data_IF_382546538428
#
_entry.id   IF_382546538428
#
_cell.length_a   1.000
_cell.length_b   1.000
_cell.length_c   1.000
_cell.angle_alpha   90.00
_cell.angle_beta   90.00
_cell.angle_gamma   90.00
#
_symmetry.space_group_name_H-M   'P 1'
#
loop_
_entity.id
_entity.type
_entity.pdbx_description
1 polymer ?
#
# COMPACT_ATOMS: atom_id res chain seq x y z
N UNK A 1 0.08 -11.00 21.37
CA UNK A 1 0.21 -10.13 20.17
C UNK A 1 -0.39 -9.42 19.86
N UNK A 2 -0.99 -8.11 20.05
CA UNK A 2 -2.24 -7.61 19.44
C UNK A 2 -1.45 -7.25 18.37
N UNK A 3 -2.66 -7.66 17.64
CA UNK A 3 -2.82 -6.77 15.93
C UNK A 3 -3.46 -5.41 15.97
N UNK A 4 -3.33 -5.26 16.84
CA UNK A 4 -4.29 -3.61 17.26
C UNK A 4 -2.76 -2.33 17.77
N UNK A 5 -1.60 -2.83 17.35
CA UNK A 5 -0.67 -2.03 18.04
C UNK A 5 -0.59 -0.74 16.87
N UNK A 6 -1.15 -0.78 15.60
CA UNK A 6 -1.13 0.48 14.45
C UNK A 6 -2.13 1.59 14.94
N UNK A 7 -2.92 1.25 15.85
CA UNK A 7 -3.94 2.68 16.04
C UNK A 7 -2.51 3.30 16.34
N UNK A 8 -1.83 3.41 17.55
CA UNK A 8 -1.03 4.73 17.75
C UNK A 8 -0.23 4.91 16.86
N UNK A 9 0.38 4.31 16.00
CA UNK A 9 1.54 4.75 14.68
C UNK A 9 0.84 5.09 13.72
N UNK A 10 -0.61 4.84 13.59
CA UNK A 10 -1.66 5.35 12.24
C UNK A 10 -2.32 6.92 12.80
N UNK A 11 -2.09 7.07 14.30
CA UNK A 11 -2.68 7.93 14.83
C UNK A 11 -1.32 8.91 14.60
N UNK A 12 -0.42 8.67 15.06
CA UNK A 12 1.64 9.37 14.95
C UNK A 12 1.79 9.80 13.41
N UNK A 13 0.81 8.55 12.03
CA UNK A 13 1.34 9.31 10.48
C UNK A 13 0.25 9.93 10.22
N UNK A 14 -1.12 10.22 11.06
CA UNK A 14 -2.36 11.40 10.57
C UNK A 14 -1.53 12.49 10.75
N UNK A 15 -1.38 12.55 11.99
CA UNK A 15 -0.76 13.59 12.74
C UNK A 15 0.90 14.43 11.82
N UNK A 16 1.54 13.61 11.59
CA UNK A 16 2.46 13.66 10.65
C UNK A 16 2.27 14.32 9.31
N UNK A 17 1.12 13.49 8.54
CA UNK A 17 0.60 14.52 7.70
C UNK A 17 -0.48 15.33 7.15
N UNK A 18 -0.97 16.01 8.66
CA UNK A 18 -1.81 17.04 8.77
C UNK A 18 -0.82 18.19 9.15
N UNK A 19 0.19 18.01 9.51
CA UNK A 19 1.52 18.78 9.96
C UNK A 19 3.05 18.79 10.06
N UNK A 20 3.19 18.58 9.10
CA UNK A 20 4.63 18.13 8.44
C UNK A 20 5.72 19.28 9.25
N UNK A 21 6.76 18.73 9.80
CA UNK A 21 7.61 19.42 10.24
C UNK A 21 8.98 19.10 9.83
N UNK A 22 9.84 20.20 9.90
CA UNK A 22 10.90 20.18 9.75
C UNK A 22 11.96 18.85 10.11
N UNK A 23 11.88 18.48 11.32
CA UNK A 23 11.76 17.97 12.50
C UNK A 23 11.92 16.03 11.56
N UNK A 24 10.66 15.92 10.64
CA UNK A 24 10.43 14.64 9.95
C UNK A 24 11.46 14.47 8.88
N UNK A 25 12.26 15.04 8.81
CA UNK A 25 13.07 15.28 7.41
C UNK A 25 14.22 13.89 8.23
N UNK A 26 14.93 13.01 7.18
CA UNK A 26 16.25 12.45 7.68
C UNK A 26 17.01 13.12 7.89
N UNK A 27 17.72 13.48 8.80
CA UNK A 27 19.02 14.23 9.34
C UNK A 27 20.12 14.17 8.32
N UNK A 28 20.21 13.08 7.72
CA UNK A 28 21.24 13.19 6.28
C UNK A 28 21.07 14.14 4.85
N UNK A 29 19.35 14.28 4.94
CA UNK A 29 18.72 15.30 3.99
C UNK A 29 18.20 16.30 4.48
N UNK A 30 17.97 16.20 5.44
CA UNK A 30 17.79 17.63 6.24
C UNK A 30 18.16 19.03 5.33
N UNK A 31 19.29 19.62 5.59
CA UNK A 31 19.37 20.70 4.55
C UNK A 31 19.04 20.98 3.59
N UNK A 32 19.01 19.38 2.45
CA UNK A 32 18.19 19.48 1.50
C UNK A 32 17.46 19.78 1.34
N UNK A 33 16.23 19.18 1.92
CA UNK A 33 14.72 18.87 1.90
C UNK A 33 14.78 20.62 2.65
N UNK A 34 15.09 21.26 3.10
CA UNK A 34 14.81 22.93 3.95
C UNK A 34 15.02 23.58 2.56
N UNK A 35 15.95 23.45 1.57
CA UNK A 35 16.57 24.81 1.06
C UNK A 35 15.57 24.30 -0.22
N UNK A 36 15.22 23.31 -0.67
CA UNK A 36 13.98 22.48 -1.60
C UNK A 36 12.84 23.32 -1.01
N UNK A 37 12.42 22.98 0.24
CA UNK A 37 11.21 23.15 0.44
C UNK A 37 11.03 25.01 0.89
N UNK A 38 12.11 25.68 0.96
CA UNK A 38 12.21 27.50 0.93
C UNK A 38 11.86 27.86 -0.10
N UNK A 39 12.63 26.70 -0.88
CA UNK A 39 12.31 27.20 -2.44
C UNK A 39 11.17 27.31 -3.72
N UNK A 40 10.76 26.13 -3.13
CA UNK A 40 9.16 25.71 -3.88
C UNK A 40 8.42 26.03 -2.94
N UNK A 41 8.11 26.61 -1.72
CA UNK A 41 6.89 27.70 -1.23
C UNK A 41 6.94 29.46 -1.52
N UNK A 42 8.52 29.51 -1.87
CA UNK A 42 8.70 31.13 -2.20
C UNK A 42 7.96 31.59 -3.70
N UNK A 43 8.09 30.23 -4.61
CA UNK A 43 7.53 30.12 -5.95
C UNK A 43 5.78 29.51 -5.84
N UNK A 44 5.29 28.86 -5.04
CA UNK A 44 4.20 28.22 -4.89
C UNK A 44 3.06 29.02 -4.25
N UNK A 45 1.59 29.25 -5.10
CA UNK A 45 0.78 29.76 -3.79
C UNK A 45 0.57 29.34 -2.71
N UNK A 46 0.33 29.98 -1.66
CA UNK A 46 -0.07 29.54 -0.13
C UNK A 46 -1.03 27.56 -0.26
N UNK A 47 -1.88 27.85 -1.13
CA UNK A 47 -2.81 26.94 -1.37
C UNK A 47 -2.16 25.30 -1.32
N UNK A 48 -1.13 25.23 -2.02
CA UNK A 48 -0.45 24.47 -2.56
C UNK A 48 0.53 24.20 -1.60
N UNK A 49 1.19 24.72 -0.27
CA UNK A 49 2.10 24.84 0.32
C UNK A 49 2.05 23.74 1.36
N UNK A 50 0.87 23.16 1.52
CA UNK A 50 0.84 21.64 2.67
C UNK A 50 1.36 20.35 1.43
N UNK A 51 0.63 20.32 0.11
CA UNK A 51 0.70 19.89 -0.61
C UNK A 51 2.44 19.38 -1.19
N UNK A 52 3.40 20.47 -1.40
CA UNK A 52 4.39 20.47 -1.39
C UNK A 52 5.23 20.12 0.03
N UNK A 53 5.08 20.63 1.07
CA UNK A 53 5.40 19.67 2.23
C UNK A 53 5.76 18.32 2.71
N UNK A 54 4.10 17.85 1.89
CA UNK A 54 3.72 16.47 2.15
C UNK A 54 4.47 15.67 0.97
N UNK A 55 4.70 16.27 0.02
CA UNK A 55 5.55 16.11 -1.27
C UNK A 55 7.07 15.84 -0.93
N UNK A 56 7.53 16.56 -0.19
CA UNK A 56 9.20 16.71 0.30
C UNK A 56 9.05 15.41 1.46
N UNK A 57 8.23 15.51 2.58
CA UNK A 57 8.17 14.81 3.36
C UNK A 57 8.19 13.33 2.67
N UNK A 58 7.74 13.08 1.38
CA UNK A 58 7.11 11.73 1.53
C UNK A 58 8.80 11.18 0.55
N UNK A 59 9.67 11.88 0.67
CA UNK A 59 10.97 12.26 -0.56
C UNK A 59 12.09 11.59 0.35
N UNK A 60 12.24 12.62 1.45
CA UNK A 60 13.15 13.06 2.25
C UNK A 60 12.94 12.87 3.40
N UNK A 61 11.69 12.16 3.82
CA UNK A 61 11.29 12.06 5.50
C UNK A 61 11.46 10.78 5.94
N UNK A 62 11.66 10.37 7.31
CA UNK A 62 12.64 9.43 7.98
C UNK A 62 11.55 8.19 8.13
N UNK A 63 10.78 8.31 7.00
CA UNK A 63 9.95 6.79 6.70
C UNK A 63 10.41 6.04 5.85
N UNK A 64 11.90 5.86 5.97
CA UNK A 64 12.02 4.81 5.29
C UNK A 64 12.22 3.65 6.20
N UNK A 65 11.28 3.75 7.40
CA UNK A 65 11.26 2.61 8.53
C UNK A 65 9.61 2.27 7.99
N UNK A 66 9.91 0.97 8.30
CA UNK A 66 8.20 0.37 8.33
C UNK A 66 7.37 0.74 9.50
N UNK A 67 6.10 1.05 9.18
CA UNK A 67 5.01 1.67 9.94
C UNK A 67 4.49 0.23 11.18
N UNK A 68 4.90 -0.55 10.58
CA UNK A 68 5.02 -2.03 11.08
C UNK A 68 5.78 -3.20 11.32
N UNK A 69 6.46 -3.42 12.53
CA UNK A 69 7.46 -3.89 12.61
C UNK A 69 6.81 -5.75 12.70
N UNK A 70 7.82 -6.71 12.18
CA UNK A 70 7.78 -7.94 12.21
C UNK A 70 8.54 -8.39 13.19
N UNK A 71 8.28 -9.95 13.71
CA UNK A 71 9.75 -10.43 14.84
C UNK A 71 10.98 -10.65 13.78
N UNK A 72 11.72 -10.16 14.66
CA UNK A 72 13.33 -9.85 13.75
C UNK A 72 13.29 -11.30 12.52
N UNK A 73 13.09 -12.31 12.89
CA UNK A 73 13.85 -13.56 11.61
C UNK A 73 12.73 -13.06 10.30
N UNK A 74 11.39 -12.65 10.76
CA UNK A 74 10.38 -12.58 9.38
C UNK A 74 10.72 -11.46 9.30
N UNK A 75 10.67 -10.62 9.72
CA UNK A 75 11.32 -9.00 9.77
C UNK A 75 12.71 -8.70 8.03
N UNK A 76 13.64 -9.53 8.46
CA UNK A 76 14.93 -9.92 7.87
C UNK A 76 14.45 -10.29 6.26
N UNK A 77 13.46 -11.39 6.59
CA UNK A 77 13.60 -12.10 5.63
C UNK A 77 12.47 -11.55 4.72
N UNK A 78 11.07 -10.76 5.13
CA UNK A 78 11.04 -9.89 4.46
C UNK A 78 11.02 -8.30 3.75
N UNK A 79 12.00 -7.94 4.88
CA UNK A 79 11.81 -6.25 4.10
C UNK A 79 13.51 -5.78 3.91
N UNK A 80 14.27 -7.00 4.39
CA UNK A 80 15.33 -6.36 3.99
C UNK A 80 16.28 -7.74 2.43
N UNK A 81 15.44 -8.96 2.19
CA UNK A 81 15.43 -10.00 1.27
C UNK A 81 14.17 -9.65 0.09
N UNK A 82 13.16 -9.97 0.82
CA UNK A 82 11.96 -9.68 -0.55
C UNK A 82 11.61 -8.59 -1.45
N UNK A 83 11.27 -7.21 -0.07
CA UNK A 83 10.84 -6.36 -0.57
C UNK A 83 11.97 -5.22 -0.70
N UNK A 84 11.31 -4.08 -2.42
CA UNK A 84 12.41 -3.30 -2.33
C UNK A 84 12.85 -1.91 -1.40
N UNK A 85 11.49 -2.07 -0.79
CA UNK A 85 11.50 -0.76 0.39
C UNK A 85 11.16 -1.55 1.71
N UNK A 86 11.47 -1.00 3.15
CA UNK A 86 11.07 -1.44 4.13
C UNK A 86 9.70 -1.13 4.42
N UNK A 87 9.56 0.46 3.88
CA UNK A 87 8.41 0.94 4.33
C UNK A 87 7.17 0.52 3.52
N UNK A 88 7.50 -0.57 2.52
CA UNK A 88 6.30 -0.91 1.93
C UNK A 88 5.77 -2.65 2.34
N UNK A 89 6.36 -2.45 3.72
CA UNK A 89 5.61 -3.84 4.21
C UNK A 89 4.02 -3.90 4.44
N UNK A 90 3.45 -2.71 4.66
CA UNK A 90 1.59 -2.64 4.88
C UNK A 90 1.60 -2.79 3.85
N UNK A 91 2.35 -2.45 2.41
CA UNK A 91 1.23 -2.66 0.99
C UNK A 91 1.48 -4.34 1.19
N UNK A 92 2.39 -5.03 1.13
CA UNK A 92 2.91 -5.98 1.23
C UNK A 92 1.89 -7.08 1.86
N UNK A 93 1.93 -6.84 2.91
CA UNK A 93 0.91 -7.61 4.28
C UNK A 93 -0.53 -7.58 3.18
N UNK A 94 -0.66 -6.06 2.95
CA UNK A 94 -2.26 -5.95 2.32
C UNK A 94 -2.69 -6.97 1.24
N UNK A 95 -1.48 -6.99 0.33
CA UNK A 95 -1.83 -8.26 -0.70
C UNK A 95 -1.56 -9.47 -0.83
N UNK A 96 -0.88 -9.57 0.74
CA UNK A 96 -0.85 -10.87 1.24
C UNK A 96 -2.21 -11.69 2.20
N UNK A 97 -2.81 -10.62 3.14
CA UNK A 97 -4.12 -10.75 3.28
C UNK A 97 -5.13 -11.21 2.64
N UNK A 98 -5.55 -10.07 1.43
CA UNK A 98 -6.21 -10.21 0.34
C UNK A 98 -6.13 -11.82 -0.13
N UNK A 99 -4.81 -11.90 -0.83
CA UNK A 99 -4.47 -13.38 -1.28
C UNK A 99 -4.96 -14.34 -0.36
N UNK A 100 -4.90 -14.62 0.89
CA UNK A 100 -5.32 -15.34 1.98
C UNK A 100 -6.85 -15.36 1.74
N UNK A 101 -7.56 -14.37 2.25
CA UNK A 101 -8.84 -14.16 2.30
C UNK A 101 -9.79 -14.61 1.07
N UNK A 102 -9.10 -14.61 0.09
CA UNK A 102 -9.79 -14.56 -1.21
C UNK A 102 -9.39 -15.98 -1.42
N UNK A 103 -8.55 -16.65 -1.33
CA UNK A 103 -8.13 -18.18 -1.53
C UNK A 103 -9.45 -19.04 -0.50
N UNK A 104 -8.86 -18.92 0.61
CA UNK A 104 -9.58 -19.16 1.73
C UNK A 104 -11.39 -19.23 1.33
N UNK A 105 -11.93 -18.20 1.20
CA UNK A 105 -13.25 -17.96 0.61
C UNK A 105 -13.49 -18.69 -0.61
N UNK A 106 -12.84 -18.54 -1.75
CA UNK A 106 -13.25 -19.81 -3.00
C UNK A 106 -13.06 -21.13 -2.36
N UNK A 107 -12.01 -21.56 -1.42
CA UNK A 107 -12.09 -23.04 -0.80
C UNK A 107 -13.06 -23.17 -0.40
N UNK A 108 -13.29 -22.30 0.57
CA UNK A 108 -15.11 -22.68 1.00
C UNK A 108 -16.04 -22.61 0.02
N UNK A 109 -16.10 -21.83 -0.64
CA UNK A 109 -17.45 -21.44 -1.66
C UNK A 109 -17.60 -22.89 -2.36
N UNK A 110 -16.74 -23.15 -2.90
CA UNK A 110 -15.95 -24.45 -4.37
C UNK A 110 -16.28 -25.80 -3.74
N UNK A 111 -15.77 -26.21 -2.15
CA UNK A 111 -15.22 -27.71 -1.40
C UNK A 111 -16.55 -27.72 -0.47
N UNK A 112 -16.83 -26.55 0.39
CA UNK A 112 -17.40 -26.78 2.04
C UNK A 112 -18.73 -26.29 1.69
N UNK A 113 -19.65 -25.14 0.75
CA UNK A 113 -20.56 -24.41 0.82
C UNK A 113 -21.59 -25.35 -0.68
N UNK A 114 -22.26 -25.88 -0.13
CA UNK A 114 -23.39 -26.49 -1.45
C UNK A 114 -24.40 -24.99 -1.72
N UNK A 115 -24.72 -25.24 -3.09
CA UNK A 115 -25.70 -24.72 -3.98
C UNK A 115 -27.66 -24.52 -2.98
N UNK A 116 -26.75 -24.08 -1.77
CA UNK A 116 -28.48 -23.75 -1.42
C UNK A 116 -28.43 -22.36 0.02
N UNK A 117 -29.06 -22.77 1.21
CA UNK A 117 -28.98 -21.29 1.64
C UNK A 117 -28.02 -20.97 2.82
N UNK A 118 -27.29 -22.35 2.79
CA UNK A 118 -25.89 -22.11 3.44
C UNK A 118 -24.73 -21.50 2.76
N UNK A 119 -24.70 -21.63 1.03
CA UNK A 119 -23.89 -20.79 0.05
C UNK A 119 -24.42 -19.38 0.69
N UNK A 120 -25.64 -19.06 0.26
CA UNK A 120 -25.92 -17.69 0.59
C UNK A 120 -26.08 -16.94 1.62
N UNK A 121 -25.64 -17.74 2.87
CA UNK A 121 -25.50 -16.98 4.29
C UNK A 121 -23.66 -17.02 4.17
N UNK A 122 -23.15 -17.75 3.65
CA UNK A 122 -21.54 -17.37 3.03
C UNK A 122 -21.42 -16.47 2.41
N UNK A 123 -22.51 -16.04 1.64
CA UNK A 123 -22.18 -14.47 0.54
C UNK A 123 -22.35 -13.67 1.53
N UNK A 124 -23.37 -13.35 2.25
CA UNK A 124 -23.42 -12.29 3.50
C UNK A 124 -22.31 -12.09 3.80
N UNK A 125 -21.26 -12.79 4.71
CA UNK A 125 -20.43 -12.72 5.15
C UNK A 125 -19.17 -12.48 4.73
N UNK A 126 -18.77 -13.07 3.33
CA UNK A 126 -18.12 -12.61 2.23
C UNK A 126 -17.87 -11.71 1.43
N UNK A 127 -19.18 -11.10 1.29
CA UNK A 127 -19.01 -10.01 0.88
C UNK A 127 -18.78 -8.55 1.78
N UNK A 128 -19.36 -8.51 2.81
CA UNK A 128 -18.80 -7.40 3.81
C UNK A 128 -17.56 -7.47 4.11
N UNK A 129 -16.97 -8.24 4.41
CA UNK A 129 -15.57 -8.71 4.51
C UNK A 129 -14.50 -8.67 3.48
N UNK A 130 -15.15 -9.01 1.74
CA UNK A 130 -13.94 -8.52 0.70
C UNK A 130 -14.19 -7.29 0.76
N UNK A 131 -15.31 -6.40 0.72
CA UNK A 131 -16.00 -5.13 0.17
C UNK A 131 -15.48 -3.92 0.79
N UNK A 132 -15.61 -3.87 2.14
CA UNK A 132 -15.49 -3.34 3.60
C UNK A 132 -14.21 -2.92 4.24
N UNK A 133 -13.80 -4.49 4.41
CA UNK A 133 -12.78 -4.47 5.32
C UNK A 133 -11.24 -4.35 5.07
N UNK A 134 -11.59 -5.15 2.84
CA UNK A 134 -10.13 -5.48 2.42
C UNK A 134 -10.31 -4.23 1.32
N UNK A 135 -11.58 -4.13 0.51
CA UNK A 135 -11.54 -3.26 -0.81
C UNK A 135 -11.09 -2.27 -0.48
N UNK A 136 -11.44 -1.06 0.32
CA UNK A 136 -10.59 0.23 0.42
C UNK A 136 -8.89 0.33 0.25
N UNK A 137 -8.26 -0.69 1.40
CA UNK A 137 -7.37 -0.88 1.39
C UNK A 137 -6.81 -1.77 0.11
N UNK A 138 -7.16 -2.56 0.08
CA UNK A 138 -6.63 -3.16 -1.99
C UNK A 138 -6.34 -1.97 -2.76
N UNK A 139 -7.47 -1.44 -2.91
CA UNK A 139 -7.46 -0.02 -4.03
C UNK A 139 -6.66 1.08 -3.48
N UNK A 140 -5.95 1.07 -2.27
CA UNK A 140 -5.40 1.96 -1.85
C UNK A 140 -3.66 1.49 -2.16
N UNK A 141 -3.80 0.39 -2.18
CA UNK A 141 -2.06 -0.75 -1.98
C UNK A 141 -2.21 -0.88 -3.64
N UNK A 142 -3.35 -0.86 -4.65
CA UNK A 142 -3.18 -1.22 -5.78
C UNK A 142 -2.44 0.48 -6.51
N UNK A 143 -3.13 1.28 -5.82
CA UNK A 143 -2.87 2.86 -6.08
C UNK A 143 -0.87 2.88 -6.13
N UNK A 144 -0.88 2.48 -4.92
CA UNK A 144 0.69 2.69 -5.06
C UNK A 144 1.83 1.53 -5.38
N UNK A 145 0.97 0.13 -5.57
CA UNK A 145 2.48 -0.92 -6.61
C UNK A 145 2.05 -0.25 -7.94
N UNK A 146 0.90 0.16 -8.61
CA UNK A 146 0.91 0.40 -9.95
C UNK A 146 2.03 1.66 -10.21
N UNK A 147 2.79 2.05 -9.68
CA UNK A 147 3.83 3.23 -9.54
C UNK A 147 4.97 2.83 -9.16
N UNK A 148 5.18 1.89 -8.79
CA UNK A 148 7.21 1.12 -8.21
C UNK A 148 6.61 -0.14 -8.21
N UNK A 149 8.17 -1.05 -8.10
CA UNK A 149 8.17 -1.79 -7.90
C UNK A 149 7.83 -2.68 -6.41
N UNK A 150 7.62 -3.38 -5.85
CA UNK A 150 7.20 -3.85 -4.45
C UNK A 150 8.75 -4.58 -3.80
N UNK A 151 8.84 -5.70 -4.98
CA UNK A 151 9.85 -6.61 -4.63
C UNK A 151 11.18 -6.31 -5.28
N UNK A 152 12.31 -6.29 -4.91
CA UNK A 152 13.64 -5.68 -5.12
C UNK A 152 14.21 -6.94 -6.26
N UNK A 153 14.83 -6.21 -7.19
CA UNK A 153 14.41 -6.31 -8.78
C UNK A 153 15.82 -7.49 -8.44
N UNK A 154 16.52 -8.53 -7.42
CA UNK A 154 17.63 -9.25 -7.47
C UNK A 154 16.78 -10.40 -7.48
N UNK A 155 15.10 -10.39 -7.58
CA UNK A 155 14.41 -11.35 -7.55
C UNK A 155 14.03 -11.93 -9.78
N UNK A 156 14.71 -10.53 -10.68
CA UNK A 156 14.49 -10.82 -11.86
C UNK A 156 12.93 -10.91 -11.99
N UNK A 157 12.60 -12.39 -13.02
CA UNK A 157 11.30 -12.44 -13.50
C UNK A 157 10.53 -12.61 -12.69
N UNK A 158 11.07 -12.78 -11.61
CA UNK A 158 10.07 -14.11 -10.36
C UNK A 158 9.82 -12.53 -9.68
N UNK A 159 10.18 -11.56 -9.23
CA UNK A 159 10.06 -10.11 -8.72
C UNK A 159 9.23 -9.82 -9.76
N UNK A 160 9.41 -9.82 -11.24
CA UNK A 160 8.91 -9.05 -11.93
C UNK A 160 7.43 -9.09 -12.00
N UNK A 161 6.93 -10.78 -11.94
CA UNK A 161 5.61 -11.32 -11.97
C UNK A 161 5.02 -11.18 -10.78
N UNK A 162 5.62 -11.48 -9.69
CA UNK A 162 4.98 -10.62 -8.03
C UNK A 162 4.59 -9.79 -8.24
N UNK A 163 5.39 -8.56 -8.56
CA UNK A 163 4.53 -7.34 -8.90
C UNK A 163 3.62 -6.51 -9.68
N UNK A 164 3.10 -7.71 -10.90
CA UNK A 164 2.64 -7.48 -11.70
C UNK A 164 1.24 -8.47 -11.19
N UNK A 165 1.15 -9.25 -9.93
CA UNK A 165 0.66 -10.39 -9.51
C UNK A 165 -1.04 -9.39 -9.37
N UNK A 166 -0.85 -8.53 -8.08
CA UNK A 166 -2.24 -7.78 -7.82
C UNK A 166 -3.24 -7.01 -8.79
N UNK A 167 -2.33 -6.90 -9.98
CA UNK A 167 -3.20 -6.03 -11.07
C UNK A 167 -3.35 -7.31 -12.14
N UNK A 168 -3.09 -8.11 -12.27
CA UNK A 168 -2.99 -9.14 -13.01
C UNK A 168 -3.59 -9.98 -12.94
N UNK A 169 -4.45 -10.45 -11.22
CA UNK A 169 -4.66 -11.55 -10.57
C UNK A 169 -5.90 -11.08 -9.98
N UNK A 170 -5.34 -10.48 -8.89
CA UNK A 170 -6.53 -10.15 -7.39
C UNK A 170 -7.54 -9.05 -7.89
N UNK A 171 -6.95 -7.96 -8.91
CA UNK A 171 -7.76 -7.33 -9.54
C UNK A 171 -9.26 -8.31 -9.81
N UNK A 172 -9.09 -9.22 -10.16
CA UNK A 172 -10.29 -9.52 -11.23
C UNK A 172 -11.67 -10.20 -10.02
N UNK A 173 -10.92 -10.47 -8.92
CA UNK A 173 -11.76 -10.64 -7.78
C UNK A 173 -12.63 -9.71 -7.54
N UNK A 174 -12.00 -8.29 -7.76
CA UNK A 174 -13.09 -7.04 -7.17
C UNK A 174 -13.97 -6.39 -8.40
N UNK A 175 -13.84 -7.25 -9.54
CA UNK A 175 -14.63 -7.06 -10.67
C UNK A 175 -13.63 -5.69 -11.74
N UNK A 176 -12.41 -5.65 -11.59
CA UNK A 176 -11.51 -5.06 -12.48
C UNK A 176 -10.75 -5.64 -13.05
N UNK A 177 -11.30 -5.92 -14.59
CA UNK A 177 -10.36 -6.32 -15.62
C UNK A 177 -9.33 -6.15 -15.77
N UNK A 178 -8.09 -7.24 -15.95
CA UNK A 178 -6.77 -7.54 -15.98
C UNK A 178 -6.27 -6.69 -16.55
N UNK A 179 -5.17 -5.30 -15.85
CA UNK A 179 -4.15 -4.41 -16.76
C UNK A 179 -5.59 -2.97 -16.39
N UNK A 180 -6.92 -3.32 -16.51
CA UNK A 180 -7.93 -2.05 -16.40
C UNK A 180 -7.54 -0.64 -15.47
N UNK A 181 -6.88 -1.28 -13.94
CA UNK A 181 -6.21 -0.04 -13.41
C UNK A 181 -5.22 0.85 -13.74
N UNK A 182 -4.33 -0.32 -13.88
CA UNK A 182 -3.01 0.48 -14.75
C UNK A 182 -3.70 1.20 -15.73
N UNK A 183 -4.40 0.85 -16.94
CA UNK A 183 -4.82 1.99 -17.91
C UNK A 183 -5.42 2.79 -17.20
N UNK A 184 -6.52 3.22 -16.48
CA UNK A 184 -7.09 4.28 -15.80
C UNK A 184 -6.99 4.69 -15.16
N UNK A 185 -5.96 4.49 -14.23
CA UNK A 185 -5.26 5.09 -12.95
C UNK A 185 -3.64 5.74 -13.05
N UNK A 186 -2.78 5.11 -14.20
CA UNK A 186 -1.82 5.85 -14.80
C UNK A 186 -1.36 6.04 -15.66
N UNK A 187 -1.78 5.73 -16.87
CA UNK A 187 -2.18 6.10 -18.24
C UNK A 187 -3.36 7.73 -18.60
N UNK A 188 -4.06 6.81 -18.29
CA UNK A 188 -5.18 8.03 -18.62
C UNK A 188 -5.65 9.37 -17.45
N UNK A 189 -5.76 9.05 -16.15
CA UNK A 189 -5.58 9.61 -15.33
C UNK A 189 -4.07 10.61 -15.31
N UNK A 190 -3.36 9.68 -14.48
CA UNK A 190 -2.34 10.75 -14.40
C UNK A 190 -1.54 11.20 -15.82
N UNK A 191 -1.30 10.77 -16.73
CA UNK A 191 -0.75 11.52 -17.96
C UNK A 191 -2.08 13.00 -18.17
N UNK A 192 -3.13 12.47 -18.23
CA UNK A 192 -4.50 13.44 -19.00
C UNK A 192 -4.47 14.52 -17.80
N UNK A 193 -4.36 14.66 -16.83
CA UNK A 193 -4.60 15.80 -15.86
C UNK A 193 -2.83 16.45 -15.80
#
# INVERSE_FOLDING_TARGET
MSWFAPAASLFKYAKHCLDPDVSSYDPQYAAQAAALEKKYLAAAKPRHHHAIKLALLDYFGRRKEALISLPGPLERLVCDWLLAERRDLPLFLTFVQCSLWLTFSACVQLFLMPNDARGALWMIVHLPITWIVLGQRFILAMHYAARRSLFHSRWGALGTLFNHFPMLVLCNFWGMPCGAYYLQHCVMHHQAN
#
